data_IF_225417518655
#
_entry.id   IF_225417518655
#
_cell.length_a   1.000
_cell.length_b   1.000
_cell.length_c   1.000
_cell.angle_alpha   90.00
_cell.angle_beta   90.00
_cell.angle_gamma   90.00
#
_symmetry.space_group_name_H-M   'P 1'
#
loop_
_entity.id
_entity.type
_entity.pdbx_description
1 polymer ?
#
# COMPACT_ATOMS: atom_id res chain seq x y z
N UNK A 1 35.83 -15.33 19.78
CA UNK A 1 34.46 -16.19 19.09
C UNK A 1 35.23 -17.37 18.14
N UNK A 2 34.32 -18.41 18.37
CA UNK A 2 35.39 -19.63 17.65
C UNK A 2 33.98 -19.59 16.56
N UNK A 3 35.01 -20.30 15.58
CA UNK A 3 34.43 -20.02 14.09
C UNK A 3 33.04 -21.05 13.85
N UNK A 4 32.73 -21.78 14.70
CA UNK A 4 31.14 -22.26 14.87
C UNK A 4 29.87 -21.28 15.73
N UNK A 5 30.76 -20.53 16.09
CA UNK A 5 29.74 -19.44 16.98
C UNK A 5 29.23 -18.45 15.62
N UNK A 6 30.50 -18.06 14.84
CA UNK A 6 30.53 -17.02 13.56
C UNK A 6 29.28 -17.60 12.60
N UNK A 7 29.29 -19.07 12.70
CA UNK A 7 28.34 -19.28 11.99
C UNK A 7 26.95 -19.89 11.92
N UNK A 8 26.71 -19.79 13.23
CA UNK A 8 25.56 -19.97 13.89
C UNK A 8 24.76 -18.41 13.80
N UNK A 9 25.60 -17.24 14.02
CA UNK A 9 25.53 -16.22 14.30
C UNK A 9 24.56 -15.57 12.83
N UNK A 10 25.60 -16.38 11.80
CA UNK A 10 25.31 -15.82 10.21
C UNK A 10 23.99 -16.79 9.53
N UNK A 11 23.77 -17.62 10.34
CA UNK A 11 22.73 -18.37 10.14
C UNK A 11 21.19 -18.23 10.52
N UNK A 12 21.49 -17.61 11.99
CA UNK A 12 20.35 -17.13 12.62
C UNK A 12 19.82 -15.23 12.09
N UNK A 13 21.23 -14.45 11.44
CA UNK A 13 21.02 -13.11 10.79
C UNK A 13 20.33 -13.62 9.49
N UNK A 14 20.46 -14.18 8.81
CA UNK A 14 20.29 -14.71 7.50
C UNK A 14 18.53 -15.21 7.85
N UNK A 15 18.22 -15.95 8.62
CA UNK A 15 16.73 -16.39 9.10
C UNK A 15 15.98 -15.33 9.48
N UNK A 16 16.66 -14.12 10.16
CA UNK A 16 16.07 -13.23 10.60
C UNK A 16 15.87 -12.24 9.79
N UNK A 17 16.57 -11.99 8.96
CA UNK A 17 16.42 -11.10 7.57
C UNK A 17 14.97 -11.45 6.72
N UNK A 18 15.16 -13.40 6.82
CA UNK A 18 13.87 -13.89 5.42
C UNK A 18 12.68 -14.03 6.26
N UNK A 19 12.58 -13.71 7.73
CA UNK A 19 10.93 -13.53 8.46
C UNK A 19 11.05 -11.82 8.20
N UNK A 20 11.29 -11.08 8.11
CA UNK A 20 11.39 -9.66 8.61
C UNK A 20 10.78 -9.35 7.39
N UNK A 21 11.23 -10.00 6.09
CA UNK A 21 10.29 -10.19 4.54
C UNK A 21 9.66 -10.53 3.86
N UNK A 22 8.69 -11.31 5.70
CA UNK A 22 7.45 -12.00 5.57
C UNK A 22 6.47 -11.16 6.37
N UNK A 23 7.04 -10.58 6.40
CA UNK A 23 5.85 -9.21 7.89
C UNK A 23 5.29 -9.07 6.40
N UNK A 24 3.53 -8.92 6.41
CA UNK A 24 2.46 -8.14 6.04
C UNK A 24 2.72 -6.90 5.39
N UNK A 25 3.15 -6.89 3.90
CA UNK A 25 3.17 -5.84 2.60
C UNK A 25 1.30 -6.06 2.29
N UNK A 26 0.22 -5.57 3.46
CA UNK A 26 -1.06 -5.68 2.91
C UNK A 26 -1.50 -4.39 3.62
N UNK A 27 -2.34 -3.42 2.89
CA UNK A 27 -3.28 -2.36 3.64
C UNK A 27 -4.13 -2.63 5.12
N UNK A 28 -3.26 -1.88 6.12
CA UNK A 28 -4.16 -1.86 7.09
C UNK A 28 -5.91 -1.62 6.74
N UNK A 29 -6.24 -2.56 7.78
CA UNK A 29 -8.15 -2.60 8.19
C UNK A 29 -8.60 -0.67 7.58
N UNK A 30 -9.14 0.07 6.72
CA UNK A 30 -9.74 1.14 5.86
C UNK A 30 -11.12 1.38 5.76
N UNK A 31 -11.54 3.00 5.98
CA UNK A 31 -12.45 3.16 5.34
C UNK A 31 -12.31 4.30 4.59
N UNK A 32 -13.21 4.76 3.70
CA UNK A 32 -13.40 6.36 3.30
C UNK A 32 -12.08 6.35 1.95
N UNK A 33 -11.57 5.18 1.53
CA UNK A 33 -10.61 5.34 0.18
C UNK A 33 -11.10 6.00 -0.76
N UNK A 34 -10.24 6.03 -1.53
CA UNK A 34 -10.66 6.25 -3.43
C UNK A 34 -10.04 4.76 -4.26
N UNK A 35 -10.59 4.64 -4.75
CA UNK A 35 -10.39 3.45 -5.58
C UNK A 35 -10.35 4.01 -7.36
N UNK A 36 -9.11 3.44 -8.25
CA UNK A 36 -9.27 3.42 -9.69
C UNK A 36 -8.58 2.18 -9.85
N UNK A 37 -9.04 2.41 -11.24
CA UNK A 37 -8.45 1.07 -12.30
C UNK A 37 -7.48 2.29 -13.20
N UNK A 38 -6.13 1.54 -12.97
CA UNK A 38 -5.40 2.47 -14.26
C UNK A 38 -4.74 1.17 -14.84
N UNK A 39 -5.01 1.12 -16.05
CA UNK A 39 -4.83 -0.03 -17.12
C UNK A 39 -4.88 -1.19 -16.38
N UNK A 40 -3.96 -2.60 -15.87
CA UNK A 40 -4.31 -3.65 -15.36
C UNK A 40 -4.28 -3.13 -13.55
N UNK A 41 -4.04 -2.13 -13.40
CA UNK A 41 -3.65 -2.35 -11.91
C UNK A 41 -4.91 -1.43 -11.09
N UNK A 42 -5.19 -1.62 -10.20
CA UNK A 42 -6.17 -0.95 -8.92
C UNK A 42 -5.61 -0.82 -8.22
N UNK A 43 -5.49 0.63 -7.86
CA UNK A 43 -5.07 1.44 -6.82
C UNK A 43 -5.99 1.54 -5.70
N UNK A 44 -5.52 1.76 -4.92
CA UNK A 44 -6.20 2.70 -3.32
C UNK A 44 -5.83 3.66 -3.02
N UNK A 45 -6.35 4.96 -2.72
CA UNK A 45 -5.31 5.40 -2.35
C UNK A 45 -6.14 6.25 -0.76
N UNK A 46 -4.93 6.07 -0.11
CA UNK A 46 -5.45 6.94 1.43
C UNK A 46 -6.66 5.96 1.86
N UNK A 47 -7.65 7.07 2.99
CA UNK A 47 -8.58 6.22 3.88
C UNK A 47 -8.26 6.91 5.16
N UNK A 48 -9.12 6.28 6.01
CA UNK A 48 -9.15 6.62 7.39
C UNK A 48 -8.46 5.48 7.87
N UNK A 49 -7.50 4.72 8.94
CA UNK A 49 -7.45 3.20 9.62
C UNK A 49 -7.19 4.13 10.56
N UNK A 50 -7.90 2.92 12.15
CA UNK A 50 -7.50 3.37 13.42
C UNK A 50 -7.69 4.94 13.75
N UNK A 51 -8.36 5.51 13.27
CA UNK A 51 -8.68 7.41 13.37
C UNK A 51 -7.65 8.43 12.77
N UNK A 52 -7.02 7.67 11.94
CA UNK A 52 -5.78 8.23 10.88
C UNK A 52 -6.31 8.76 10.22
N UNK A 53 -6.23 9.35 9.39
CA UNK A 53 -5.82 9.28 7.76
C UNK A 53 -4.37 9.50 7.49
N UNK A 54 -4.29 8.53 6.43
CA UNK A 54 -3.40 7.72 5.66
C UNK A 54 -3.09 8.17 4.26
N UNK A 55 -1.96 8.42 3.62
CA UNK A 55 -1.60 9.15 2.76
C UNK A 55 -0.69 7.99 1.46
N UNK A 56 -0.71 6.38 2.09
CA UNK A 56 -0.36 5.48 1.31
C UNK A 56 -1.23 5.19 0.20
N UNK A 57 -0.45 4.12 -0.71
CA UNK A 57 -0.56 3.67 -2.38
C UNK A 57 -0.87 2.45 -1.96
N UNK A 58 -1.74 1.78 -2.22
CA UNK A 58 -1.71 0.05 -2.45
C UNK A 58 -2.46 -0.10 -3.75
N UNK A 59 -1.94 -0.87 -4.19
CA UNK A 59 -2.74 -1.13 -5.57
C UNK A 59 -2.53 -3.25 -5.63
N UNK A 60 -3.63 -3.31 -6.47
CA UNK A 60 -4.13 -5.07 -7.07
C UNK A 60 -3.46 -5.31 -8.44
N UNK A 61 -2.44 -5.86 -8.96
CA UNK A 61 -1.93 -6.34 -10.22
C UNK A 61 -2.91 -7.36 -10.69
N UNK A 62 -3.78 -6.93 -11.43
CA UNK A 62 -4.97 -7.91 -12.23
C UNK A 62 -4.50 -8.19 -13.63
N UNK A 63 -2.99 -7.76 -14.05
CA UNK A 63 -2.51 -8.61 -15.06
C UNK A 63 -2.44 -10.01 -15.26
N UNK A 64 -2.95 -10.74 -14.36
CA UNK A 64 -2.89 -12.40 -13.59
C UNK A 64 -3.64 -12.33 -12.89
N UNK A 65 -4.03 -13.86 -13.07
CA UNK A 65 -5.69 -14.61 -12.35
C UNK A 65 -4.34 -14.42 -10.92
N UNK A 66 -4.65 -14.53 -9.42
CA UNK A 66 -4.56 -14.58 -7.98
C UNK A 66 -5.61 -15.26 -7.64
N UNK A 67 -4.64 -16.02 -6.05
CA UNK A 67 -5.67 -16.29 -4.98
C UNK A 67 -6.61 -15.35 -4.52
N UNK A 68 -8.02 -15.53 -4.26
CA UNK A 68 -8.81 -14.55 -3.70
C UNK A 68 -8.07 -14.81 -1.53
N UNK A 69 -7.74 -16.00 -1.53
CA UNK A 69 -7.56 -16.38 -0.19
C UNK A 69 -6.48 -15.83 -0.12
N UNK A 70 -5.19 -15.04 -0.52
CA UNK A 70 -3.98 -14.60 -0.29
C UNK A 70 -3.89 -13.26 -1.35
N UNK A 71 -4.81 -11.79 -1.26
CA UNK A 71 -4.12 -11.23 -2.38
C UNK A 71 -3.24 -10.43 -2.65
N UNK A 72 -2.21 -10.14 -3.86
CA UNK A 72 -1.15 -9.30 -3.93
C UNK A 72 -1.04 -8.27 -3.78
N UNK A 73 -1.18 -7.99 -2.61
CA UNK A 73 -1.05 -6.48 -2.46
C UNK A 73 0.65 -6.12 -2.68
N UNK A 74 0.45 -4.57 -3.33
CA UNK A 74 1.51 -4.00 -3.62
C UNK A 74 1.54 -2.73 -3.06
N UNK A 75 2.72 -1.87 -2.48
CA UNK A 75 2.74 -0.89 -1.65
C UNK A 75 3.54 0.36 -2.78
N UNK A 76 2.99 1.51 -2.93
CA UNK A 76 3.29 2.34 -4.31
C UNK A 76 3.57 3.13 -3.55
N UNK A 77 4.34 4.57 -4.26
CA UNK A 77 4.89 6.02 -3.83
C UNK A 77 3.69 6.06 -2.86
N UNK A 78 3.58 7.09 -1.49
CA UNK A 78 2.67 7.70 -1.52
C UNK A 78 2.04 8.82 -1.59
N UNK A 79 0.73 9.43 -1.70
CA UNK A 79 0.39 10.73 -1.69
C UNK A 79 1.14 11.65 -1.09
N UNK A 80 1.41 13.39 -1.38
CA UNK A 80 2.39 14.08 -0.55
C UNK A 80 1.40 14.36 0.81
N UNK A 81 -0.21 14.14 0.80
CA UNK A 81 -0.84 14.39 1.70
C UNK A 81 -2.05 13.46 1.84
N UNK A 82 -2.38 12.95 3.38
CA UNK A 82 -3.24 12.20 3.72
C UNK A 82 -4.83 12.74 3.28
N UNK A 83 -5.43 11.34 2.76
CA UNK A 83 -6.49 11.92 2.11
C UNK A 83 -7.59 10.67 2.21
N UNK A 84 -8.88 10.96 3.03
CA UNK A 84 -10.15 10.33 2.91
C UNK A 84 -11.28 10.77 1.97
N UNK A 85 -12.25 10.25 2.25
CA UNK A 85 -13.69 10.71 1.32
C UNK A 85 -13.68 11.31 0.11
N UNK A 86 -12.79 10.97 -0.85
CA UNK A 86 -12.12 11.11 -2.18
C UNK A 86 -13.35 10.69 -3.22
N UNK A 87 -13.02 11.08 -3.89
CA UNK A 87 -13.83 10.81 -5.58
C UNK A 87 -12.40 10.53 -6.38
N UNK A 88 -12.16 9.58 -7.17
CA UNK A 88 -10.94 9.76 -7.84
C UNK A 88 -11.84 9.15 -9.32
N UNK A 89 -10.98 10.09 -9.89
CA UNK A 89 -11.14 9.82 -11.78
C UNK A 89 -9.90 9.50 -12.56
N UNK A 90 -9.94 8.92 -13.51
CA UNK A 90 -8.91 8.37 -14.17
C UNK A 90 -8.93 9.61 -15.37
N UNK A 91 -7.96 9.69 -16.05
CA UNK A 91 -7.25 11.04 -16.81
C UNK A 91 -8.32 10.44 -18.39
N UNK A 92 -9.13 10.88 -18.91
CA UNK A 92 -9.67 10.23 -20.57
C UNK A 92 -8.71 10.75 -21.23
N UNK A 93 -7.48 10.98 -20.60
CA UNK A 93 -6.61 11.56 -22.35
C UNK A 93 -5.46 10.67 -22.04
N UNK A 94 -5.01 9.87 -21.09
CA UNK A 94 -3.12 9.45 -20.92
C UNK A 94 -3.87 7.96 -20.44
N UNK A 95 -5.12 8.00 -19.68
CA UNK A 95 -5.53 6.53 -18.88
C UNK A 95 -4.26 6.45 -17.84
N UNK A 96 -3.53 7.45 -17.53
CA UNK A 96 -2.18 6.69 -16.54
C UNK A 96 -2.37 7.71 -15.23
N UNK A 97 -2.69 9.54 -15.52
CA UNK A 97 -3.22 9.91 -14.67
C UNK A 97 -4.29 9.94 -13.81
N UNK A 98 -4.26 9.69 -12.56
CA UNK A 98 -5.63 9.89 -11.43
C UNK A 98 -5.73 11.07 -10.65
N UNK A 99 -7.10 11.38 -10.82
CA UNK A 99 -7.38 12.68 -10.49
C UNK A 99 -8.00 12.37 -8.98
N UNK A 100 -7.79 13.10 -7.41
CA UNK A 100 -8.26 12.76 -6.36
C UNK A 100 -8.82 14.29 -6.52
N UNK A 101 -10.55 14.05 -5.92
CA UNK A 101 -11.16 15.61 -5.72
C UNK A 101 -11.67 15.36 -4.26
N UNK A 102 -11.35 15.89 -3.09
CA UNK A 102 -11.91 15.84 -1.95
C UNK A 102 -12.15 17.25 -1.41
N UNK A 103 -13.32 17.17 -1.11
CA UNK A 103 -13.30 18.28 0.05
C UNK A 103 -13.07 18.15 1.38
N UNK A 104 -11.65 19.08 1.38
CA UNK A 104 -10.91 19.60 2.64
C UNK A 104 -12.03 21.35 3.00
N UNK A 105 -12.39 21.14 4.05
CA UNK A 105 -13.26 22.23 5.22
C UNK A 105 -11.73 22.10 5.98
N UNK A 106 -11.40 22.46 5.92
CA UNK A 106 -9.97 23.50 6.66
C UNK A 106 -10.45 23.42 8.03
N UNK A 107 -10.34 22.75 9.03
CA UNK A 107 -10.58 23.04 10.46
C UNK A 107 -9.08 23.10 10.82
N UNK A 108 -8.31 24.35 10.42
CA UNK A 108 -7.20 24.53 11.39
C UNK A 108 -7.33 24.65 12.86
N UNK A 109 -6.56 23.36 13.55
CA UNK A 109 -6.73 22.97 14.66
C UNK A 109 -5.35 22.83 14.91
#
# INVERSE_FOLDING_TARGET
MNLIQIIFDFFLILSCINLFVICDDFPSPRAAQASSLVNNKLYFFGGVFADNFTNEVWYLDLSNSFNLSVLPWHKDQGLPVAVAFASSCVSPIDNSSVFLIWWKHDTCL
#
